data_IF_212337097829
#
_entry.id   IF_212337097829
#
_cell.length_a   1.000
_cell.length_b   1.000
_cell.length_c   1.000
_cell.angle_alpha   90.00
_cell.angle_beta   90.00
_cell.angle_gamma   90.00
#
_symmetry.space_group_name_H-M   'P 1'
#
loop_
_entity.id
_entity.type
_entity.pdbx_description
1 polymer ?
#
# COMPACT_ATOMS: atom_id res chain seq x y z
N UNK A 1 24.82 -8.01 7.03
CA UNK A 1 25.68 -8.47 5.41
C UNK A 1 25.10 -9.87 4.98
N UNK A 2 24.64 -9.57 3.73
CA UNK A 2 23.53 -10.89 3.37
C UNK A 2 24.57 -11.80 2.73
N UNK A 3 24.80 -13.46 3.07
CA UNK A 3 25.30 -14.22 2.57
C UNK A 3 25.07 -14.86 1.29
N UNK A 4 25.58 -15.42 0.57
CA UNK A 4 25.23 -15.78 -0.78
C UNK A 4 26.06 -16.85 -1.46
N UNK A 5 25.36 -18.21 -1.78
CA UNK A 5 26.29 -18.75 -2.35
C UNK A 5 26.04 -18.95 -4.16
N UNK A 6 27.23 -18.54 -5.02
CA UNK A 6 26.76 -18.62 -6.13
C UNK A 6 27.50 -20.14 -6.59
N UNK A 7 26.30 -20.17 -7.56
CA UNK A 7 26.70 -21.59 -8.17
C UNK A 7 26.77 -21.02 -9.70
N UNK A 8 27.86 -21.46 -10.57
CA UNK A 8 28.20 -20.98 -11.90
C UNK A 8 28.46 -22.48 -12.77
N UNK A 9 27.54 -22.15 -13.85
CA UNK A 9 27.96 -23.33 -14.97
C UNK A 9 29.57 -23.13 -15.24
N UNK A 10 29.77 -24.49 -15.74
CA UNK A 10 31.20 -24.76 -16.24
C UNK A 10 31.87 -23.91 -17.67
N UNK A 11 30.41 -24.54 -18.76
CA UNK A 11 30.84 -23.55 -19.74
C UNK A 11 29.44 -23.01 -20.34
N UNK A 12 28.86 -22.12 -20.89
CA UNK A 12 27.87 -21.42 -21.58
C UNK A 12 28.40 -21.29 -23.13
N UNK A 13 29.66 -21.33 -23.49
CA UNK A 13 30.31 -21.01 -24.39
C UNK A 13 29.76 -21.99 -25.81
N UNK A 14 28.99 -21.19 -27.38
CA UNK A 14 28.40 -22.14 -28.45
C UNK A 14 27.40 -23.06 -27.74
N UNK A 15 26.73 -22.87 -26.14
CA UNK A 15 25.17 -24.05 -26.03
C UNK A 15 24.14 -23.43 -27.10
N UNK A 16 23.70 -24.21 -27.64
CA UNK A 16 22.56 -23.84 -28.69
C UNK A 16 21.59 -23.17 -28.01
N UNK A 17 20.99 -23.54 -26.81
CA UNK A 17 20.05 -23.70 -25.88
C UNK A 17 20.28 -21.60 -24.65
N UNK A 18 21.32 -21.41 -24.96
CA UNK A 18 21.79 -20.65 -24.67
C UNK A 18 20.73 -18.85 -24.50
N UNK A 19 20.03 -19.03 -25.65
CA UNK A 19 18.84 -18.13 -25.49
C UNK A 19 17.89 -18.28 -24.77
N UNK A 20 17.45 -19.79 -24.33
CA UNK A 20 16.39 -19.88 -23.13
C UNK A 20 16.77 -20.24 -21.67
N UNK A 21 18.04 -20.45 -22.19
CA UNK A 21 18.80 -21.00 -20.60
C UNK A 21 19.05 -20.02 -19.46
N UNK A 22 19.96 -19.11 -20.09
CA UNK A 22 20.58 -17.74 -18.86
C UNK A 22 20.12 -16.34 -19.98
N UNK A 23 20.11 -15.85 -19.02
CA UNK A 23 20.00 -13.99 -19.36
C UNK A 23 21.59 -13.13 -19.22
N UNK A 24 21.99 -14.46 -19.11
CA UNK A 24 23.78 -13.43 -18.62
C UNK A 24 24.30 -12.91 -20.11
N UNK A 25 24.88 -12.29 -20.10
CA UNK A 25 25.78 -11.34 -21.58
C UNK A 25 26.18 -12.71 -22.02
N UNK A 26 26.36 -12.51 -23.33
CA UNK A 26 27.45 -13.36 -24.26
C UNK A 26 28.93 -13.59 -23.90
N UNK A 27 29.44 -14.59 -23.26
CA UNK A 27 30.98 -14.57 -22.88
C UNK A 27 30.93 -14.83 -20.89
N UNK A 28 29.91 -14.61 -20.34
CA UNK A 28 29.25 -15.06 -19.39
C UNK A 28 28.75 -16.38 -18.86
N UNK A 29 29.00 -17.35 -18.22
CA UNK A 29 28.23 -18.63 -17.55
C UNK A 29 27.30 -18.36 -16.75
N UNK A 30 25.74 -19.08 -17.06
CA UNK A 30 24.78 -19.11 -16.07
C UNK A 30 25.31 -19.15 -14.78
N UNK A 31 24.54 -18.36 -13.99
CA UNK A 31 25.33 -18.02 -12.55
C UNK A 31 23.64 -18.08 -11.76
N UNK A 32 23.91 -18.55 -10.65
CA UNK A 32 22.42 -19.16 -9.54
C UNK A 32 22.94 -18.76 -8.50
N UNK A 33 21.96 -17.87 -8.12
CA UNK A 33 22.57 -16.82 -6.54
C UNK A 33 21.54 -17.49 -5.29
N UNK A 34 21.51 -18.49 -4.22
CA UNK A 34 21.09 -18.93 -3.44
C UNK A 34 21.50 -18.36 -2.25
N UNK A 35 20.53 -17.90 -1.56
CA UNK A 35 20.34 -17.22 -0.25
C UNK A 35 19.84 -18.59 1.03
N UNK A 36 20.71 -19.02 1.73
CA UNK A 36 20.16 -20.41 2.47
C UNK A 36 19.34 -19.36 3.54
N UNK A 37 19.21 -18.47 4.26
CA UNK A 37 18.28 -17.66 5.03
C UNK A 37 17.31 -17.54 4.54
N UNK A 38 16.95 -17.03 3.51
CA UNK A 38 15.90 -16.45 2.54
C UNK A 38 14.94 -17.68 2.32
N UNK A 39 15.72 -18.97 2.11
CA UNK A 39 14.98 -20.12 1.87
C UNK A 39 14.11 -20.34 3.29
N UNK A 40 15.04 -20.96 4.39
CA UNK A 40 14.59 -20.76 5.53
C UNK A 40 13.83 -20.16 6.03
N UNK A 41 13.60 -18.84 5.68
CA UNK A 41 12.34 -18.13 5.99
C UNK A 41 10.97 -18.29 5.29
N UNK A 42 11.05 -18.47 3.99
CA UNK A 42 10.29 -19.08 3.35
C UNK A 42 9.96 -20.57 3.68
N UNK A 43 10.72 -21.41 4.00
CA UNK A 43 9.63 -22.53 4.45
C UNK A 43 8.83 -22.25 5.85
N UNK A 44 9.90 -21.49 6.99
CA UNK A 44 9.21 -21.32 8.18
C UNK A 44 7.82 -20.64 7.58
N UNK A 45 7.96 -19.58 6.54
CA UNK A 45 6.13 -18.90 6.18
C UNK A 45 5.18 -19.90 5.81
N UNK A 46 5.75 -20.80 4.41
CA UNK A 46 4.82 -21.60 4.14
C UNK A 46 4.37 -22.62 5.45
N UNK A 47 4.91 -23.00 6.15
CA UNK A 47 4.70 -24.14 7.33
C UNK A 47 3.53 -23.69 7.99
N UNK A 48 3.95 -22.25 8.43
CA UNK A 48 2.81 -21.30 9.19
C UNK A 48 1.79 -20.96 8.84
N UNK A 49 1.44 -20.80 6.88
CA UNK A 49 0.14 -20.48 6.21
C UNK A 49 -0.19 -21.53 6.30
N UNK A 50 0.08 -23.15 6.06
CA UNK A 50 -0.46 -24.14 5.67
C UNK A 50 -1.17 -24.64 7.24
N UNK A 51 -0.79 -23.85 8.22
CA UNK A 51 -1.44 -24.68 9.32
C UNK A 51 -2.96 -23.93 9.60
N UNK A 52 -4.23 -24.86 9.84
CA UNK A 52 -5.58 -24.29 9.38
C UNK A 52 -5.50 -23.00 10.44
N UNK A 53 -5.37 -23.00 11.30
CA UNK A 53 -5.64 -21.87 12.50
C UNK A 53 -5.26 -20.40 11.95
N UNK A 54 -3.78 -20.03 11.44
CA UNK A 54 -2.97 -19.46 10.88
C UNK A 54 -3.28 -19.02 9.47
N UNK A 55 -3.57 -20.05 8.48
CA UNK A 55 -3.85 -19.74 6.79
C UNK A 55 -5.31 -19.64 7.20
N UNK A 56 -6.60 -19.66 8.35
CA UNK A 56 -7.95 -19.07 8.41
C UNK A 56 -7.70 -17.60 8.60
N UNK A 57 -6.53 -16.97 9.70
CA UNK A 57 -6.61 -15.65 9.95
C UNK A 57 -5.88 -14.65 9.21
N UNK A 58 -4.94 -15.59 7.85
CA UNK A 58 -4.43 -14.84 6.86
C UNK A 58 -5.51 -14.93 5.97
N UNK A 59 -6.84 -15.41 5.79
CA UNK A 59 -7.53 -15.45 4.67
C UNK A 59 -8.17 -14.48 5.10
N UNK A 60 -9.05 -14.27 6.27
CA UNK A 60 -9.47 -13.10 6.78
C UNK A 60 -8.82 -11.91 6.25
N UNK A 61 -7.70 -11.50 6.98
CA UNK A 61 -7.09 -10.34 6.05
C UNK A 61 -6.88 -9.84 4.82
N UNK A 62 -6.74 -10.93 4.22
CA UNK A 62 -6.94 -10.53 2.60
C UNK A 62 -8.01 -10.36 2.31
N UNK A 63 -9.13 -10.15 2.94
CA UNK A 63 -10.71 -10.07 2.81
C UNK A 63 -11.10 -8.46 2.85
N UNK A 64 -10.36 -7.98 4.66
CA UNK A 64 -10.89 -6.89 5.27
C UNK A 64 -10.06 -6.03 5.22
N UNK A 65 -8.85 -6.63 4.87
CA UNK A 65 -7.13 -5.39 4.91
C UNK A 65 -7.22 -5.21 3.81
N UNK A 66 -6.62 -6.49 3.03
CA UNK A 66 -5.91 -5.69 1.58
C UNK A 66 -7.51 -4.68 0.67
N UNK A 67 -8.67 -5.01 1.05
CA UNK A 67 -9.26 -4.24 0.50
C UNK A 67 -9.38 -2.60 0.99
N UNK A 68 -9.29 -2.27 1.67
CA UNK A 68 -8.89 -1.28 2.71
C UNK A 68 -7.99 -0.22 2.19
N UNK A 69 -6.64 -0.93 2.37
CA UNK A 69 -5.44 -0.56 1.74
C UNK A 69 -5.57 0.02 0.12
N UNK A 70 -6.19 -0.86 -0.49
CA UNK A 70 -6.34 -1.30 -2.10
C UNK A 70 -7.31 0.47 -2.14
N UNK A 71 -8.43 0.56 -1.40
CA UNK A 71 -9.09 2.27 -1.74
C UNK A 71 -8.81 2.83 -1.25
N UNK A 72 -7.72 3.06 -0.24
CA UNK A 72 -6.60 4.58 -0.02
C UNK A 72 -5.79 4.33 -0.99
N UNK A 73 -4.99 3.48 -1.62
CA UNK A 73 -4.67 3.76 -2.62
C UNK A 73 -4.74 4.39 -3.91
N UNK A 74 -5.63 3.46 -4.23
CA UNK A 74 -6.42 4.05 -5.59
C UNK A 74 -7.36 5.14 -5.49
N UNK A 75 -8.15 5.42 -4.43
CA UNK A 75 -9.20 6.73 -4.10
C UNK A 75 -8.86 8.19 -3.79
N UNK A 76 -7.29 7.78 -2.82
CA UNK A 76 -6.89 8.81 -1.58
C UNK A 76 -5.44 9.20 -2.02
N UNK A 77 -4.90 8.35 -3.31
CA UNK A 77 -3.38 8.26 -3.85
C UNK A 77 -2.57 7.95 -2.73
N UNK A 78 -3.11 7.45 -1.43
CA UNK A 78 -2.00 7.11 -0.27
C UNK A 78 -1.36 6.62 -0.05
N UNK A 79 -0.39 6.71 -0.46
CA UNK A 79 1.02 5.43 -0.84
C UNK A 79 2.21 6.22 0.04
N UNK A 80 2.07 6.91 1.13
CA UNK A 80 3.53 7.25 1.86
C UNK A 80 2.57 8.72 2.83
N UNK A 81 2.92 8.31 4.43
CA UNK A 81 2.79 8.95 5.18
C UNK A 81 3.33 10.38 5.25
N UNK A 82 2.68 11.48 5.09
CA UNK A 82 3.28 13.19 5.19
C UNK A 82 4.17 13.79 6.20
N UNK A 83 3.67 13.29 7.69
CA UNK A 83 4.06 12.97 9.01
C UNK A 83 5.63 12.00 9.37
N UNK A 84 6.44 12.28 10.55
CA UNK A 84 6.74 11.62 10.97
C UNK A 84 6.48 11.54 12.00
N UNK A 85 6.92 10.05 12.91
CA UNK A 85 6.65 9.88 14.64
C UNK A 85 5.25 9.27 14.74
N UNK A 86 5.17 7.96 15.37
CA UNK A 86 4.35 6.84 16.03
C UNK A 86 2.36 7.55 15.75
N UNK A 87 3.04 9.03 16.72
CA UNK A 87 1.86 9.30 17.01
C UNK A 87 0.93 10.36 15.67
N UNK A 88 1.49 11.33 14.97
CA UNK A 88 1.13 11.85 14.02
C UNK A 88 0.73 10.91 12.90
N UNK A 89 1.35 9.86 12.42
CA UNK A 89 1.16 8.66 11.50
C UNK A 89 -0.44 8.31 11.88
N UNK A 90 -0.34 8.02 13.40
CA UNK A 90 -2.07 7.23 13.58
C UNK A 90 -2.95 8.40 13.06
N UNK A 91 -2.82 9.65 13.46
CA UNK A 91 -3.92 10.83 13.43
C UNK A 91 -3.77 10.65 11.61
N UNK A 92 -2.85 10.94 10.70
CA UNK A 92 -2.64 10.82 9.50
C UNK A 92 -3.29 9.49 8.49
N UNK A 93 -3.21 8.58 9.20
CA UNK A 93 -3.85 7.47 9.24
C UNK A 93 -5.61 7.23 9.47
N UNK A 94 -5.73 7.95 10.90
CA UNK A 94 -7.20 8.09 11.03
C UNK A 94 -7.82 8.92 9.84
N UNK A 95 -7.37 10.27 9.84
CA UNK A 95 -7.94 11.24 9.16
C UNK A 95 -8.30 10.35 7.11
N UNK A 96 -7.56 9.44 6.88
CA UNK A 96 -7.72 9.06 5.51
C UNK A 96 -8.54 7.68 5.74
N UNK A 97 -8.87 6.89 6.89
CA UNK A 97 -9.79 6.36 7.19
C UNK A 97 -10.65 6.70 7.28
N UNK A 98 -11.22 7.70 7.53
CA UNK A 98 -12.45 8.43 8.11
C UNK A 98 -12.84 9.20 6.40
N UNK A 99 -12.08 9.64 5.56
CA UNK A 99 -12.37 9.97 4.61
C UNK A 99 -13.28 8.60 3.82
N UNK A 100 -12.73 7.50 4.19
CA UNK A 100 -12.99 6.46 3.20
C UNK A 100 -14.02 5.89 3.94
N UNK A 101 -14.40 6.14 4.97
CA UNK A 101 -15.78 5.78 5.52
C UNK A 101 -17.23 6.91 5.18
N UNK A 102 -16.69 8.27 5.10
CA UNK A 102 -17.58 9.23 5.06
C UNK A 102 -17.83 8.55 3.37
N UNK A 103 -17.53 8.69 2.23
CA UNK A 103 -17.75 8.09 0.98
C UNK A 103 -18.35 7.07 1.09
N UNK A 104 -18.11 5.80 1.94
CA UNK A 104 -19.38 4.61 1.64
C UNK A 104 -20.45 5.33 2.36
N UNK A 105 -20.46 5.95 3.27
CA UNK A 105 -21.56 6.26 3.80
C UNK A 105 -22.30 7.10 3.06
N UNK A 106 -22.13 8.41 2.00
CA UNK A 106 -22.78 9.10 1.22
C UNK A 106 -23.14 8.38 -0.26
N UNK A 107 -22.61 6.89 -0.45
CA UNK A 107 -22.83 6.20 -1.17
C UNK A 107 -24.50 5.28 -0.55
N UNK A 108 -24.31 4.80 0.66
CA UNK A 108 -24.99 3.97 0.92
C UNK A 108 -26.57 4.74 1.24
N UNK A 109 -26.38 5.89 1.25
CA UNK A 109 -27.42 7.18 1.64
C UNK A 109 -28.22 7.48 0.36
N UNK A 110 -27.08 7.32 -1.05
CA UNK A 110 -28.05 7.45 -2.29
C UNK A 110 -28.49 6.74 -2.50
N UNK A 111 -27.91 5.39 -2.12
CA UNK A 111 -28.46 4.01 -2.76
C UNK A 111 -30.11 3.87 -1.82
N UNK A 112 -30.24 3.96 -0.36
CA UNK A 112 -31.09 4.05 0.65
C UNK A 112 -32.29 5.18 -0.40
N UNK A 113 -31.76 6.34 -0.65
CA UNK A 113 -33.10 7.10 -1.40
C UNK A 113 -33.69 7.26 -2.44
N UNK A 114 -33.17 6.19 -3.14
CA UNK A 114 -33.58 5.50 -4.40
C UNK A 114 -34.66 4.60 -3.91
N UNK A 115 -34.52 3.75 -3.61
CA UNK A 115 -35.77 2.67 -2.68
C UNK A 115 -37.32 2.96 -2.57
N UNK A 116 -37.08 4.30 -1.67
CA UNK A 116 -37.98 4.89 -1.01
C UNK A 116 -38.58 6.13 -1.55
N UNK A 117 -38.76 5.96 -2.95
CA UNK A 117 -39.83 7.10 -3.75
C UNK A 117 -40.28 6.38 -5.11
N UNK A 118 -41.61 6.48 -4.70
CA UNK A 118 -42.04 6.76 -5.77
C UNK A 118 -42.74 7.77 -6.98
N UNK A 119 -42.15 8.26 -7.70
CA UNK A 119 -42.01 9.39 -8.48
C UNK A 119 -41.11 10.07 -8.68
N UNK A 120 -40.68 11.03 -9.85
CA UNK A 120 -39.53 11.67 -9.89
C UNK A 120 -39.31 12.78 -9.05
N UNK A 121 -38.83 12.73 -8.02
CA UNK A 121 -38.41 13.46 -7.10
C UNK A 121 -37.75 14.83 -7.49
N UNK A 122 -37.56 15.74 -7.32
CA UNK A 122 -36.74 16.98 -8.09
C UNK A 122 -34.97 16.73 -7.32
N UNK A 123 -34.29 16.72 -8.79
CA UNK A 123 -32.75 16.73 -8.05
C UNK A 123 -32.35 17.24 -7.06
N UNK A 124 -32.51 17.23 -5.36
CA UNK A 124 -31.92 18.37 -4.20
C UNK A 124 -30.46 17.89 -4.76
N UNK A 125 -30.08 19.76 -4.43
CA UNK A 125 -29.04 20.22 -5.09
C UNK A 125 -28.00 19.41 -4.66
N UNK A 126 -27.33 19.39 -5.97
CA UNK A 126 -25.49 18.93 -6.17
C UNK A 126 -24.89 19.07 -4.84
N UNK A 127 -24.96 19.78 -3.87
CA UNK A 127 -24.11 20.31 -3.07
C UNK A 127 -23.54 19.60 -2.21
N UNK A 128 -24.03 18.63 -1.41
CA UNK A 128 -23.41 17.54 -0.97
C UNK A 128 -22.46 16.59 -1.64
N UNK A 129 -22.87 16.45 -2.86
CA UNK A 129 -22.07 16.11 -3.80
C UNK A 129 -20.65 16.14 -4.44
N UNK A 130 -21.18 17.84 -4.15
CA UNK A 130 -19.88 19.03 -4.27
C UNK A 130 -19.05 19.12 -3.22
N UNK A 131 -19.44 19.22 -1.90
CA UNK A 131 -18.48 19.13 -0.97
C UNK A 131 -17.93 17.94 -0.76
N UNK A 132 -18.57 16.89 -0.94
CA UNK A 132 -17.49 15.37 -0.34
C UNK A 132 -16.45 15.57 -1.79
N UNK A 133 -16.99 16.15 -3.26
CA UNK A 133 -15.83 15.63 -4.10
C UNK A 133 -15.23 16.45 -4.05
N UNK A 134 -15.28 17.79 -3.57
CA UNK A 134 -14.50 19.41 -3.71
C UNK A 134 -13.60 18.57 -1.88
N UNK A 135 -14.05 18.23 -0.80
CA UNK A 135 -13.51 17.89 0.22
C UNK A 135 -12.51 16.75 -0.15
N UNK A 136 -12.71 15.57 -1.21
CA UNK A 136 -11.74 14.60 -1.52
C UNK A 136 -10.76 14.91 -2.37
N UNK A 137 -11.06 16.08 -3.22
CA UNK A 137 -10.32 16.11 -4.15
C UNK A 137 -9.05 17.16 -3.70
N UNK A 138 -9.72 17.76 -2.36
CA UNK A 138 -8.51 18.73 -1.67
C UNK A 138 -7.59 17.66 -0.52
N UNK A 139 -8.23 16.66 -0.06
CA UNK A 139 -7.94 15.85 0.23
C UNK A 139 -6.68 14.58 -0.19
N UNK A 140 -7.06 14.20 -1.38
CA UNK A 140 -6.29 13.52 -1.96
C UNK A 140 -4.91 14.27 -2.64
N UNK A 141 -5.49 15.91 -3.01
CA UNK A 141 -4.10 16.84 -3.22
C UNK A 141 -2.80 17.36 -1.88
N UNK A 142 -3.51 17.01 -1.01
CA UNK A 142 -2.79 17.05 0.66
C UNK A 142 -1.99 15.77 0.53
N UNK A 143 -2.44 14.63 0.37
CA UNK A 143 -1.99 13.54 0.85
C UNK A 143 -1.05 12.80 -0.54
N UNK A 144 -1.37 13.52 -1.25
CA UNK A 144 -0.50 12.73 -2.99
C UNK A 144 1.04 13.88 -3.17
N UNK A 145 0.90 14.43 -2.01
CA UNK A 145 2.23 15.50 -2.55
C UNK A 145 3.82 14.76 -2.32
N UNK A 146 4.34 14.74 -3.41
CA UNK A 146 5.86 14.58 -2.83
C UNK A 146 6.09 15.63 -2.38
N UNK A 147 6.98 14.60 -0.60
CA UNK A 147 7.93 16.15 0.25
C UNK A 147 8.94 16.41 -0.29
N UNK A 148 8.82 17.13 -1.59
CA UNK A 148 9.34 18.68 -1.55
C UNK A 148 9.14 19.87 -1.46
N UNK A 149 7.71 20.03 -0.86
CA UNK A 149 7.29 21.58 -0.64
C UNK A 149 6.59 21.61 0.65
N UNK A 150 6.94 20.90 1.70
CA UNK A 150 6.11 21.26 2.95
C UNK A 150 7.76 22.41 3.99
N UNK A 151 8.40 22.41 3.21
CA UNK A 151 9.38 23.36 4.60
C UNK A 151 9.08 24.43 4.66
N UNK A 152 7.99 25.08 3.85
CA UNK A 152 7.75 26.18 3.73
C UNK A 152 6.76 27.10 4.69
N UNK A 153 5.89 26.41 5.60
CA UNK A 153 4.57 26.65 6.00
C UNK A 153 4.33 26.43 7.57
N UNK A 154 5.27 25.50 7.86
CA UNK A 154 5.37 25.34 9.67
C UNK A 154 6.70 26.07 10.22
N UNK A 155 6.55 27.22 10.79
CA UNK A 155 7.94 27.79 11.72
C UNK A 155 7.56 26.88 12.77
N UNK A 156 8.61 25.44 12.98
CA UNK A 156 9.35 25.22 14.03
C UNK A 156 9.14 26.07 15.18
N UNK A 157 8.73 25.35 16.04
CA UNK A 157 8.86 25.61 17.77
C UNK A 157 9.83 24.41 18.37
N UNK A 158 10.66 25.04 18.05
CA UNK A 158 11.81 24.06 19.02
C UNK A 158 11.65 24.71 20.63
N UNK A 159 11.30 23.55 21.35
CA UNK A 159 11.31 23.84 22.90
C UNK A 159 11.92 22.01 23.61
N UNK A 160 13.12 21.48 23.97
CA UNK A 160 13.59 20.74 24.77
C UNK A 160 13.80 19.12 24.27
N UNK A 161 15.08 18.85 23.79
CA UNK A 161 15.98 18.20 23.85
C UNK A 161 15.78 17.79 24.84
N UNK A 162 15.73 16.29 25.47
CA UNK A 162 16.83 15.72 26.26
C UNK A 162 16.40 13.94 26.74
N UNK A 163 17.12 13.17 26.01
CA UNK A 163 17.57 12.41 26.61
C UNK A 163 16.80 10.95 26.67
N UNK A 164 17.01 10.28 25.50
CA UNK A 164 17.26 8.86 25.57
C UNK A 164 18.49 8.43 26.45
N UNK A 165 18.32 6.86 26.84
CA UNK A 165 18.62 5.47 26.23
C UNK A 165 17.26 4.73 25.99
#
# INVERSE_FOLDING_TARGET
SRTFKVYECADCSGCPLREQCTKAKEGNNRTIRYNEKWEQQKKIIKDLLSDEKTGAIYGKRKIDVEPVFGFLKANLCFTRFSVRGKEKVRNDLGFALMAVNMRKYAVQTALLGRESAPWPSKKGSNHQNSVIGTFFNSFQLVMSQPLYSFSKYFPFIDLHRNSRP
#
